data_IF_341437153315
#
_entry.id   IF_341437153315
#
_cell.length_a   1.000
_cell.length_b   1.000
_cell.length_c   1.000
_cell.angle_alpha   90.00
_cell.angle_beta   90.00
_cell.angle_gamma   90.00
#
_symmetry.space_group_name_H-M   'P 1'
#
loop_
_entity.id
_entity.type
_entity.pdbx_description
1 polymer ?
#
# COMPACT_ATOMS: atom_id res chain seq x y z
N UNK A 1 27.27 -3.28 -9.37
CA UNK A 1 26.65 -2.85 -9.71
C UNK A 1 26.88 -2.00 -10.87
N UNK A 2 27.06 -2.37 -12.28
CA UNK A 2 27.56 -1.75 -13.36
C UNK A 2 26.70 -0.45 -13.80
N UNK A 3 27.36 0.61 -14.80
CA UNK A 3 26.37 1.26 -15.23
C UNK A 3 25.37 0.83 -15.88
N UNK A 4 25.04 0.13 -16.88
CA UNK A 4 24.16 -0.62 -17.41
C UNK A 4 23.23 -1.40 -16.41
N UNK A 5 23.33 -1.70 -15.55
CA UNK A 5 22.52 -2.46 -14.64
C UNK A 5 21.34 -1.13 -14.06
N UNK A 6 21.97 0.31 -13.55
CA UNK A 6 21.78 1.39 -13.13
C UNK A 6 20.88 2.00 -14.06
N UNK A 7 21.29 1.90 -15.39
CA UNK A 7 20.52 2.22 -16.70
C UNK A 7 19.50 1.32 -16.79
N UNK A 8 19.27 0.00 -16.72
CA UNK A 8 17.87 -0.74 -16.37
C UNK A 8 17.38 -0.37 -15.37
N UNK A 9 17.23 -0.15 -14.31
CA UNK A 9 17.19 0.11 -13.17
C UNK A 9 16.47 1.60 -13.73
N UNK A 10 16.70 2.79 -13.75
CA UNK A 10 16.19 3.97 -14.50
C UNK A 10 14.98 4.04 -15.51
N UNK A 11 15.23 2.74 -16.34
CA UNK A 11 13.97 2.56 -17.60
C UNK A 11 12.97 2.19 -16.87
N UNK A 12 12.99 1.13 -16.08
CA UNK A 12 11.82 0.58 -14.88
C UNK A 12 11.33 1.16 -14.31
N UNK A 13 12.21 2.75 -13.82
CA UNK A 13 11.75 3.69 -13.16
C UNK A 13 10.87 5.12 -13.97
N UNK A 14 10.60 4.76 -15.10
CA UNK A 14 9.88 5.70 -15.54
C UNK A 14 8.35 5.73 -15.25
N UNK A 15 7.64 6.67 -15.02
CA UNK A 15 5.96 6.36 -14.27
C UNK A 15 5.74 5.98 -15.86
N UNK A 16 4.50 5.25 -15.31
CA UNK A 16 3.51 5.00 -16.57
C UNK A 16 2.81 6.11 -16.42
N UNK A 17 2.58 6.32 -17.86
CA UNK A 17 2.26 7.95 -17.73
C UNK A 17 0.97 7.76 -18.35
N UNK A 18 -0.60 7.22 -17.76
CA UNK A 18 -1.54 7.31 -17.94
C UNK A 18 -2.74 7.57 -16.48
N UNK A 19 -2.63 6.61 -15.89
CA UNK A 19 -2.86 6.94 -14.71
C UNK A 19 -3.03 7.72 -13.57
N UNK A 20 -3.74 8.53 -12.84
CA UNK A 20 -3.66 9.06 -11.63
C UNK A 20 -3.32 8.11 -10.50
N UNK A 21 -2.36 8.25 -9.61
CA UNK A 21 -2.27 7.14 -8.20
C UNK A 21 -2.58 7.89 -7.10
N UNK A 22 -2.84 7.41 -6.01
CA UNK A 22 -2.84 7.89 -4.87
C UNK A 22 -2.18 6.68 -3.82
N UNK A 23 -1.00 6.61 -3.19
CA UNK A 23 -0.68 5.87 -2.26
C UNK A 23 -1.19 5.96 -0.51
N UNK A 24 -1.62 4.88 -0.24
CA UNK A 24 -1.85 4.62 1.37
C UNK A 24 -1.12 3.55 2.02
N UNK A 25 -0.28 4.45 2.54
CA UNK A 25 1.03 3.70 3.87
C UNK A 25 0.02 3.81 5.12
N UNK A 26 1.07 2.87 6.18
CA UNK A 26 0.42 3.02 8.00
C UNK A 26 1.58 3.61 8.33
N UNK A 27 1.38 3.87 9.26
CA UNK A 27 2.45 3.79 10.89
C UNK A 27 2.90 2.49 11.34
N UNK A 28 1.80 1.85 10.67
CA UNK A 28 2.48 0.09 11.70
C UNK A 28 1.34 -0.84 10.21
N UNK A 29 1.66 -2.15 11.04
CA UNK A 29 0.27 -3.15 10.16
C UNK A 29 -0.73 -2.91 11.32
N UNK A 30 -2.10 -3.53 10.51
CA UNK A 30 -3.67 -2.72 10.73
C UNK A 30 -4.15 -1.47 11.45
N UNK A 31 -3.13 -0.71 10.96
CA UNK A 31 -3.83 1.27 10.99
C UNK A 31 -5.39 0.66 10.13
N UNK A 32 -5.62 -0.03 9.43
CA UNK A 32 -6.67 0.55 8.47
C UNK A 32 -6.71 0.92 7.35
N UNK A 33 -5.32 0.43 6.67
CA UNK A 33 -4.86 1.04 5.52
C UNK A 33 -6.39 0.28 3.99
N UNK A 34 -6.16 -1.25 4.40
CA UNK A 34 -6.89 -2.08 3.14
C UNK A 34 -8.35 -0.79 3.57
N UNK A 35 -9.34 -0.47 4.70
CA UNK A 35 -10.65 0.17 5.06
C UNK A 35 -10.22 1.40 4.01
N UNK A 36 -9.39 1.72 4.01
CA UNK A 36 -9.20 3.17 3.56
C UNK A 36 -8.99 3.31 2.09
N UNK A 37 -8.17 2.32 1.92
CA UNK A 37 -8.23 2.04 0.39
C UNK A 37 -9.38 1.07 -0.25
N UNK A 38 -10.18 0.36 0.37
CA UNK A 38 -11.52 0.50 0.11
C UNK A 38 -12.65 0.97 -0.24
N UNK A 39 -12.42 2.29 0.89
CA UNK A 39 -13.42 3.05 0.86
C UNK A 39 -13.69 4.52 0.16
N UNK A 40 -11.98 5.00 -0.50
CA UNK A 40 -11.39 5.59 -1.69
C UNK A 40 -12.13 4.79 -2.81
N UNK A 41 -11.92 3.27 -3.11
CA UNK A 41 -12.48 2.70 -4.39
C UNK A 41 -14.09 3.06 -4.37
N UNK A 42 -14.59 2.52 -3.39
CA UNK A 42 -15.77 2.75 -3.96
C UNK A 42 -16.31 4.13 -3.88
N UNK A 43 -15.86 5.12 -3.45
CA UNK A 43 -16.13 6.77 -3.79
C UNK A 43 -15.57 7.47 -4.99
N UNK A 44 -14.56 6.87 -5.27
CA UNK A 44 -14.03 7.25 -6.75
C UNK A 44 -15.21 6.65 -7.56
N UNK A 45 -15.30 5.46 -7.59
CA UNK A 45 -16.11 4.50 -8.47
C UNK A 45 -17.75 5.14 -8.63
N UNK A 46 -17.95 5.68 -7.65
CA UNK A 46 -19.29 6.52 -7.37
C UNK A 46 -19.35 7.88 -7.95
N UNK A 47 -18.23 8.23 -8.09
CA UNK A 47 -18.07 9.99 -8.55
C UNK A 47 -17.78 9.30 -10.09
N UNK A 48 -17.90 8.26 -10.97
CA UNK A 48 -18.26 7.77 -12.16
C UNK A 48 -16.18 7.75 -12.88
N UNK A 49 -15.45 7.25 -12.11
CA UNK A 49 -14.03 7.31 -12.56
C UNK A 49 -14.00 5.78 -12.71
N UNK A 50 -12.68 5.47 -13.26
CA UNK A 50 -12.50 4.26 -13.49
C UNK A 50 -11.66 4.19 -12.80
N UNK A 51 -11.65 3.22 -11.58
CA UNK A 51 -10.71 3.30 -10.35
C UNK A 51 -10.30 1.73 -10.19
N UNK A 52 -9.23 1.09 -10.02
CA UNK A 52 -8.40 -0.10 -9.41
C UNK A 52 -7.47 -0.09 -8.03
N UNK A 53 -7.88 -0.64 -7.36
CA UNK A 53 -6.65 -1.00 -6.32
C UNK A 53 -5.54 -1.52 -6.80
N UNK A 54 -4.48 -1.71 -6.37
CA UNK A 54 -3.46 -1.92 -6.31
C UNK A 54 -2.61 -2.13 -5.36
N UNK A 55 -1.93 -3.63 -4.45
CA UNK A 55 -1.07 -3.93 -3.80
C UNK A 55 0.02 -4.56 -4.27
N UNK A 56 1.40 -4.52 -4.17
CA UNK A 56 1.95 -4.78 -4.94
C UNK A 56 2.65 -6.00 -4.25
N UNK A 57 2.94 -6.34 -3.07
CA UNK A 57 2.64 -7.30 -2.45
C UNK A 57 1.78 -7.76 -0.87
N UNK A 58 1.23 -8.69 -0.78
CA UNK A 58 0.59 -8.70 0.44
C UNK A 58 0.97 -9.97 1.38
N UNK A 59 0.82 -10.40 2.55
CA UNK A 59 1.37 -11.46 3.26
C UNK A 59 -0.14 -11.87 3.65
N UNK A 60 -0.76 -12.71 3.34
CA UNK A 60 -1.96 -13.22 4.23
C UNK A 60 -2.36 -14.70 3.86
N UNK A 61 -2.69 -15.99 4.75
CA UNK A 61 -3.16 -17.07 3.89
C UNK A 61 -4.96 -16.94 3.51
N UNK A 62 -5.10 -15.67 3.76
CA UNK A 62 -6.37 -15.36 3.43
C UNK A 62 -6.55 -14.61 1.46
N UNK A 63 -6.74 -15.78 1.16
CA UNK A 63 -6.94 -15.69 -0.92
C UNK A 63 -8.41 -15.59 -1.12
N UNK A 64 -8.69 -15.08 -2.38
CA UNK A 64 -9.53 -14.86 -3.41
C UNK A 64 -8.98 -15.43 -4.62
N UNK A 65 -10.17 -16.13 -5.30
CA UNK A 65 -9.90 -16.37 -6.57
C UNK A 65 -9.87 -15.33 -7.33
N UNK A 66 -9.18 -14.98 -8.17
CA UNK A 66 -9.39 -14.27 -9.60
C UNK A 66 -10.13 -14.80 -10.74
N UNK A 67 -10.81 -13.64 -12.06
CA UNK A 67 -11.47 -14.55 -12.87
C UNK A 67 -10.43 -14.72 -13.79
N UNK A 68 -10.86 -16.25 -14.36
CA UNK A 68 -9.54 -17.44 -15.53
C UNK A 68 -9.31 -18.15 -14.15
N UNK A 69 -7.89 -17.77 -13.95
CA UNK A 69 -6.88 -18.79 -12.77
C UNK A 69 -6.01 -17.69 -11.98
N UNK A 70 -5.81 -18.19 -10.80
CA UNK A 70 -4.69 -17.09 -10.19
C UNK A 70 -5.93 -17.08 -8.63
N UNK A 71 -4.66 -15.78 -8.37
CA UNK A 71 -5.53 -15.93 -6.79
C UNK A 71 -4.55 -14.36 -6.09
N UNK A 72 -5.23 -13.99 -5.34
CA UNK A 72 -4.99 -12.66 -4.64
C UNK A 72 -4.96 -12.71 -3.13
N UNK A 73 -4.45 -11.53 -2.69
CA UNK A 73 -5.15 -11.18 -1.35
C UNK A 73 -6.54 -11.18 -1.01
N UNK A 74 -7.23 -11.96 0.18
CA UNK A 74 -8.49 -11.53 0.33
C UNK A 74 -9.14 -9.74 0.31
N UNK A 75 -8.38 -9.29 0.97
CA UNK A 75 -8.81 -7.65 1.29
C UNK A 75 -8.54 -7.14 -0.54
N UNK A 76 -7.70 -7.49 -1.28
CA UNK A 76 -7.70 -6.46 -2.58
C UNK A 76 -9.07 -7.62 -3.29
N UNK A 77 -9.60 -8.31 -3.32
CA UNK A 77 -10.35 -9.15 -3.93
C UNK A 77 -11.89 -7.50 -3.83
N UNK A 78 -11.75 -7.63 -2.30
CA UNK A 78 -12.86 -6.56 -1.66
C UNK A 78 -12.82 -5.29 -2.24
N UNK A 79 -11.27 -4.49 -2.22
CA UNK A 79 -11.21 -3.48 -2.78
C UNK A 79 -11.77 -3.32 -4.52
N UNK A 80 -11.64 -4.42 -4.92
CA UNK A 80 -12.20 -4.31 -6.60
C UNK A 80 -13.33 -4.72 -6.87
N UNK A 81 -14.11 -5.27 -5.81
CA UNK A 81 -15.38 -5.47 -5.91
C UNK A 81 -16.23 -3.85 -5.45
N UNK A 82 -15.58 -3.21 -4.28
CA UNK A 82 -16.10 -1.91 -3.97
C UNK A 82 -15.79 -0.84 -5.28
N UNK A 83 -14.81 -1.10 -6.12
CA UNK A 83 -14.66 -0.22 -7.08
C UNK A 83 -15.57 -1.06 -8.42
N UNK A 84 -16.53 -1.94 -8.14
CA UNK A 84 -17.75 -2.97 -9.09
C UNK A 84 -16.39 -3.73 -10.38
N UNK A 85 -15.27 -3.53 -9.53
CA UNK A 85 -14.68 -4.76 -10.80
C UNK A 85 -14.48 -6.13 -10.32
N UNK A 86 -14.15 -7.07 -11.07
CA UNK A 86 -13.77 -8.25 -10.68
C UNK A 86 -12.52 -8.47 -10.29
N UNK A 87 -11.97 -9.17 -9.02
CA UNK A 87 -10.34 -9.34 -9.21
C UNK A 87 -9.35 -9.60 -10.48
N UNK A 88 -8.41 -9.13 -10.28
CA UNK A 88 -7.62 -9.47 -11.28
C UNK A 88 -5.81 -9.90 -10.76
N UNK A 89 -4.95 -10.26 -10.97
CA UNK A 89 -4.15 -10.73 -10.44
C UNK A 89 -2.95 -9.36 -10.58
N UNK A 90 -3.39 -8.68 -11.58
CA UNK A 90 -2.43 -7.37 -11.68
C UNK A 90 -2.95 -6.55 -10.62
N UNK A 91 -3.95 -6.87 -9.56
CA UNK A 91 -4.64 -6.20 -8.64
C UNK A 91 -3.65 -6.08 -7.03
N UNK A 92 -2.84 -7.67 -7.29
CA UNK A 92 -2.46 -8.02 -6.04
C UNK A 92 -1.12 -9.21 -7.05
N UNK A 93 -0.20 -8.41 -7.59
CA UNK A 93 1.00 -9.40 -8.29
C UNK A 93 1.77 -10.59 -7.15
N UNK A 94 1.82 -10.40 -6.02
CA UNK A 94 2.66 -11.09 -5.37
C UNK A 94 2.14 -11.13 -3.89
N UNK A 95 1.42 -12.53 -3.83
CA UNK A 95 0.99 -12.82 -2.40
C UNK A 95 2.14 -14.02 -1.91
N UNK A 96 2.48 -13.80 -0.58
CA UNK A 96 2.98 -14.66 0.37
C UNK A 96 2.11 -15.29 1.30
N UNK A 97 2.04 -16.23 1.59
CA UNK A 97 1.23 -17.09 2.06
C UNK A 97 2.38 -17.27 3.05
N UNK A 98 2.37 -17.41 4.63
CA UNK A 98 3.00 -17.54 5.45
C UNK A 98 2.81 -19.44 5.93
N UNK A 99 3.42 -20.18 5.48
CA UNK A 99 3.84 -21.76 6.39
C UNK A 99 4.20 -22.43 7.53
N UNK A 100 5.12 -21.49 8.04
CA UNK A 100 6.03 -21.40 9.28
C UNK A 100 6.29 -20.22 9.85
N UNK A 101 6.95 -19.94 10.70
CA UNK A 101 7.92 -19.04 11.45
C UNK A 101 8.68 -18.49 10.57
N UNK A 102 8.94 -19.19 9.42
CA UNK A 102 10.22 -18.77 8.91
C UNK A 102 10.32 -19.46 7.57
N UNK A 103 9.23 -19.76 7.06
CA UNK A 103 9.34 -20.19 5.44
C UNK A 103 7.62 -19.60 5.45
N UNK A 104 7.73 -18.90 4.04
CA UNK A 104 6.32 -18.81 2.78
C UNK A 104 6.19 -19.29 1.59
N UNK A 105 5.30 -19.69 1.21
CA UNK A 105 4.82 -19.68 -0.15
C UNK A 105 4.85 -18.11 -0.96
N UNK A 106 5.40 -18.56 -1.51
CA UNK A 106 5.43 -17.05 -2.61
C UNK A 106 4.52 -17.71 -4.11
N UNK A 107 3.76 -16.68 -3.74
CA UNK A 107 2.44 -16.16 -5.31
C UNK A 107 2.98 -15.67 -6.30
N UNK A 108 3.25 -15.59 -7.26
CA UNK A 108 3.55 -14.49 -8.53
C UNK A 108 2.44 -15.05 -9.56
N UNK A 109 1.72 -13.36 -9.91
CA UNK A 109 1.04 -13.28 -10.81
C UNK A 109 -0.16 -14.51 -10.63
N UNK A 110 -0.38 -14.25 -9.75
CA UNK A 110 -1.83 -15.57 -8.92
C UNK A 110 -1.12 -16.87 -9.08
N UNK A 111 -0.11 -17.26 -9.30
CA UNK A 111 -0.01 -18.79 -8.91
C UNK A 111 1.06 -19.11 -8.13
N UNK A 112 1.51 -20.30 -7.15
CA UNK A 112 2.68 -20.81 -6.08
C UNK A 112 3.48 -20.42 -7.61
N UNK A 113 5.24 -20.40 -6.90
CA UNK A 113 6.65 -20.35 -7.53
C UNK A 113 7.39 -21.19 -6.78
N UNK A 114 7.39 -20.98 -5.80
CA UNK A 114 8.08 -21.05 -4.70
C UNK A 114 7.92 -21.01 -3.53
N UNK A 115 8.67 -21.69 -2.47
CA UNK A 115 8.62 -21.41 -0.77
C UNK A 115 9.94 -20.89 -0.79
N UNK A 116 10.07 -19.82 0.35
CA UNK A 116 11.07 -18.85 0.39
C UNK A 116 11.25 -19.55 1.95
N UNK A 117 12.41 -19.23 2.30
CA UNK A 117 12.91 -19.25 3.80
C UNK A 117 13.25 -17.96 3.83
N UNK A 118 13.03 -17.12 5.56
CA UNK A 118 13.38 -15.82 5.69
C UNK A 118 14.91 -15.63 5.65
N UNK A 119 16.00 -16.56 5.11
CA UNK A 119 17.72 -16.49 4.58
C UNK A 119 17.65 -16.43 3.19
N UNK A 120 16.96 -16.66 2.35
CA UNK A 120 16.82 -16.73 1.02
C UNK A 120 16.59 -15.31 0.30
N UNK A 121 16.67 -14.26 0.75
CA UNK A 121 16.01 -13.33 0.22
C UNK A 121 16.20 -12.50 -1.22
N UNK A 122 17.53 -12.95 -1.18
CA UNK A 122 17.99 -12.04 -2.48
C UNK A 122 17.65 -12.22 -3.99
N UNK A 123 16.77 -13.54 -4.04
CA UNK A 123 16.13 -13.76 -5.88
C UNK A 123 14.78 -13.44 -5.89
N UNK A 124 13.95 -13.29 -4.28
CA UNK A 124 12.94 -12.57 -4.39
C UNK A 124 12.54 -11.34 -5.13
N UNK A 125 13.42 -10.19 -4.63
CA UNK A 125 12.72 -9.40 -5.22
C UNK A 125 12.90 -8.75 -6.74
N UNK A 126 13.98 -9.67 -7.22
CA UNK A 126 14.63 -10.07 -8.73
C UNK A 126 13.77 -10.51 -9.27
N UNK A 127 13.08 -11.75 -9.19
CA UNK A 127 11.87 -12.08 -9.70
C UNK A 127 10.13 -11.56 -9.46
N UNK A 128 10.14 -10.80 -7.86
CA UNK A 128 9.14 -10.14 -7.99
C UNK A 128 8.82 -8.75 -8.61
N UNK A 129 9.86 -8.64 -8.73
CA UNK A 129 10.10 -6.62 -9.38
C UNK A 129 9.64 -6.59 -10.50
N UNK A 130 10.03 -7.33 -11.59
CA UNK A 130 9.41 -6.95 -12.87
C UNK A 130 7.94 -7.36 -13.26
N UNK A 131 7.28 -8.27 -12.32
CA UNK A 131 6.06 -8.43 -12.43
C UNK A 131 5.01 -7.43 -11.74
N UNK A 132 5.35 -6.88 -10.20
CA UNK A 132 4.76 -6.08 -9.67
C UNK A 132 4.92 -4.56 -10.88
N UNK A 133 6.02 -4.45 -11.91
CA UNK A 133 5.94 -3.17 -12.45
C UNK A 133 4.86 -3.31 -13.74
N UNK A 134 5.07 -4.19 -14.24
CA UNK A 134 4.29 -4.47 -15.13
C UNK A 134 2.57 -5.03 -15.18
N UNK A 135 2.35 -5.67 -14.06
CA UNK A 135 0.83 -5.53 -13.69
C UNK A 135 0.48 -4.10 -13.25
N UNK A 136 1.23 -3.50 -12.76
CA UNK A 136 0.82 -1.73 -12.52
C UNK A 136 0.67 -0.75 -14.17
N UNK A 137 1.89 -1.36 -14.80
CA UNK A 137 1.35 -0.53 -16.09
C UNK A 137 0.25 -1.05 -16.90
N UNK A 138 -0.08 -2.42 -16.96
CA UNK A 138 -1.35 -2.95 -17.35
C UNK A 138 -2.59 -1.93 -17.08
N UNK A 139 -2.69 -2.30 -15.22
CA UNK A 139 -3.62 -1.10 -14.72
C UNK A 139 -3.59 -0.07 -14.69
N UNK A 140 -2.57 1.06 -14.84
CA UNK A 140 -2.33 2.23 -15.21
C UNK A 140 -3.06 2.51 -16.36
N UNK A 141 -2.68 1.53 -18.09
CA UNK A 141 -3.19 1.79 -18.72
C UNK A 141 -4.93 1.63 -19.50
N UNK A 142 -5.22 0.92 -17.87
CA UNK A 142 -6.68 0.61 -18.81
C UNK A 142 -7.96 1.77 -17.33
N UNK A 143 -6.87 2.24 -16.32
CA UNK A 143 -7.87 3.04 -15.65
C UNK A 143 -7.57 4.44 -15.53
N UNK A 144 -8.47 5.30 -14.89
CA UNK A 144 -8.60 6.49 -14.75
C UNK A 144 -7.67 7.14 -13.36
N UNK A 145 -7.69 6.32 -12.30
CA UNK A 145 -7.21 6.06 -11.39
C UNK A 145 -6.41 4.63 -10.22
N UNK A 146 -5.54 4.94 -9.43
CA UNK A 146 -5.01 3.48 -9.48
C UNK A 146 -4.92 4.00 -7.67
N UNK A 147 -5.31 3.75 -6.86
CA UNK A 147 -5.71 3.66 -5.15
C UNK A 147 -4.40 2.23 -5.12
N UNK A 148 -3.18 2.75 -4.44
CA UNK A 148 -2.40 2.09 -3.99
C UNK A 148 -1.91 1.80 -2.34
N UNK A 149 -2.08 0.20 -2.09
CA UNK A 149 -2.40 0.73 -0.67
C UNK A 149 -0.78 -0.10 -0.55
N UNK A 150 -0.19 0.40 0.72
CA UNK A 150 1.18 0.06 1.05
C UNK A 150 1.03 -1.23 2.18
N UNK A 151 2.34 -1.85 2.68
CA UNK A 151 2.43 -2.72 3.54
C UNK A 151 2.92 -2.45 4.53
N UNK A 152 2.82 -3.19 5.82
CA UNK A 152 3.64 -2.76 7.29
C UNK A 152 3.48 -1.39 7.27
N UNK A 153 4.71 -1.12 8.07
CA UNK A 153 5.06 0.79 8.23
C UNK A 153 5.32 1.35 7.11
N UNK A 154 5.00 2.79 7.19
CA UNK A 154 5.90 3.46 6.05
C UNK A 154 7.23 3.81 6.31
N UNK A 155 8.29 3.60 7.67
CA UNK A 155 8.91 3.64 8.14
C UNK A 155 9.58 2.51 8.45
N UNK A 156 10.21 1.37 7.60
CA UNK A 156 10.44 0.55 8.47
C UNK A 156 12.25 0.50 7.74
N UNK A 157 12.83 1.57 8.11
CA UNK A 157 13.73 2.12 7.82
C UNK A 157 15.37 1.00 7.92
N UNK A 158 14.72 -0.56 8.27
CA UNK A 158 15.71 -1.64 8.54
C UNK A 158 15.35 -2.38 7.39
N UNK A 159 14.61 -2.43 6.87
CA UNK A 159 13.76 -3.30 5.39
C UNK A 159 13.95 -2.30 4.24
N UNK A 160 14.60 -1.67 4.30
CA UNK A 160 14.46 -0.32 3.10
C UNK A 160 15.25 -0.80 1.68
N UNK A 161 16.33 -1.62 2.00
CA UNK A 161 17.02 -2.00 1.10
C UNK A 161 16.18 -3.45 -0.03
N UNK A 162 15.02 -3.79 1.04
CA UNK A 162 14.01 -4.82 0.73
C UNK A 162 12.44 -4.57 0.17
N UNK A 163 12.78 -3.49 0.53
CA UNK A 163 11.26 -2.76 0.14
C UNK A 163 10.50 -2.88 -1.53
N UNK A 164 9.92 -3.35 -1.59
CA UNK A 164 8.92 -3.56 -3.42
C UNK A 164 7.97 -3.44 -2.92
N UNK A 165 7.29 -3.02 -1.33
CA UNK A 165 5.89 -2.56 -1.13
C UNK A 165 5.44 -1.25 -1.01
N UNK A 166 6.04 -0.49 -0.53
CA UNK A 166 6.24 0.88 -0.08
C UNK A 166 6.57 2.10 -1.30
N UNK A 167 7.98 2.63 -0.94
CA UNK A 167 8.88 3.52 -1.63
C UNK A 167 9.09 3.29 -2.64
N UNK A 168 9.33 1.92 -2.95
CA UNK A 168 9.59 1.95 -4.63
C UNK A 168 8.33 2.01 -5.54
N UNK A 169 7.49 1.18 -5.23
CA UNK A 169 5.81 1.60 -5.93
C UNK A 169 5.38 2.98 -6.04
N UNK A 170 5.46 3.71 -4.93
CA UNK A 170 5.66 5.29 -4.80
C UNK A 170 6.20 5.93 -5.31
N UNK A 171 7.32 5.81 -6.28
CA UNK A 171 8.16 6.42 -6.91
C UNK A 171 7.75 5.33 -8.44
N UNK A 172 7.95 4.57 -8.57
CA UNK A 172 7.25 3.92 -9.50
C UNK A 172 5.90 4.45 -10.14
N UNK A 173 4.86 4.84 -9.55
CA UNK A 173 3.36 5.15 -9.77
C UNK A 173 3.42 6.68 -9.66
N UNK A 174 4.52 7.75 -9.14
CA UNK A 174 4.31 8.77 -8.78
C UNK A 174 3.49 9.42 -8.08
N UNK A 175 3.57 8.50 -7.13
CA UNK A 175 2.51 9.07 -6.53
C UNK A 175 2.37 9.48 -5.41
N UNK A 176 1.54 10.78 -5.12
CA UNK A 176 1.53 11.20 -3.74
C UNK A 176 1.14 10.11 -2.56
N UNK A 177 1.41 10.06 -1.46
CA UNK A 177 1.48 9.78 -0.21
C UNK A 177 0.63 10.06 0.73
N UNK A 178 -0.75 9.74 1.06
CA UNK A 178 -1.31 9.51 2.77
C UNK A 178 0.00 8.53 3.67
N UNK A 179 -0.43 8.86 4.98
CA UNK A 179 -0.44 7.85 5.92
C UNK A 179 -1.03 8.13 7.10
N UNK A 180 -1.47 6.80 7.55
CA UNK A 180 -2.63 6.52 8.26
C UNK A 180 -1.96 5.83 9.58
N UNK A 181 -2.32 6.44 10.95
CA UNK A 181 -2.02 5.45 12.20
C UNK A 181 -3.43 5.65 12.70
N UNK A 182 -3.42 5.05 14.08
CA UNK A 182 -4.63 4.14 14.32
C UNK A 182 -4.81 4.85 15.47
N UNK A 183 -5.72 5.29 15.77
CA UNK A 183 -5.47 5.63 17.38
C UNK A 183 -6.68 5.20 18.63
N UNK A 184 -7.26 4.10 18.25
CA UNK A 184 -7.35 3.17 19.12
C UNK A 184 -6.70 2.80 19.76
N UNK A 185 -5.66 2.41 19.50
CA UNK A 185 -4.87 1.74 20.69
C UNK A 185 -3.70 2.67 20.90
N UNK A 186 -4.16 3.90 21.26
CA UNK A 186 -2.68 5.06 21.66
C UNK A 186 -1.91 5.20 20.97
N UNK A 187 -0.76 6.57 21.08
CA UNK A 187 0.75 6.51 20.67
C UNK A 187 0.26 6.85 19.12
N UNK A 188 -1.00 7.54 18.23
CA UNK A 188 -0.95 7.80 16.95
C UNK A 188 0.17 8.88 16.55
N UNK A 189 -0.46 10.20 17.63
CA UNK A 189 0.23 10.96 17.54
C UNK A 189 1.73 11.02 17.13
N UNK A 190 2.43 10.30 18.42
CA UNK A 190 3.61 10.09 18.43
C UNK A 190 4.27 8.97 17.10
N UNK A 191 3.41 8.35 16.59
CA UNK A 191 3.93 8.10 15.56
C UNK A 191 3.90 8.09 14.22
N UNK A 192 2.80 9.42 14.01
CA UNK A 192 2.66 9.78 12.84
C UNK A 192 4.40 10.89 12.96
N UNK A 193 4.41 12.01 14.05
CA UNK A 193 5.41 12.33 14.12
C UNK A 193 6.65 11.28 13.38
N UNK A 194 7.02 10.31 14.51
CA UNK A 194 8.44 9.77 14.34
C UNK A 194 8.04 9.10 12.35
N UNK A 195 6.86 8.58 12.32
CA UNK A 195 6.98 8.07 10.86
C UNK A 195 7.88 9.34 10.25
N UNK A 196 6.92 10.14 10.20
CA UNK A 196 7.48 11.16 8.95
C UNK A 196 9.05 11.71 8.93
N UNK A 197 9.87 12.23 10.34
CA UNK A 197 10.60 11.91 10.55
C UNK A 197 11.93 11.20 10.23
N UNK A 198 11.49 9.71 10.24
CA UNK A 198 12.61 8.96 9.82
C UNK A 198 12.43 8.81 8.08
N UNK A 199 11.41 8.99 7.52
CA UNK A 199 11.75 9.02 6.23
C UNK A 199 12.74 9.82 5.51
N UNK A 200 13.28 9.44 4.52
CA UNK A 200 14.69 10.37 3.52
C UNK A 200 13.85 11.38 3.11
N UNK A 201 14.06 12.53 2.78
CA UNK A 201 14.15 14.25 1.93
C UNK A 201 12.90 13.30 1.11
N UNK A 202 13.45 12.64 0.03
CA UNK A 202 12.89 12.45 -1.05
C UNK A 202 11.74 12.10 -1.18
N UNK A 203 11.24 10.75 -0.40
CA UNK A 203 9.63 10.23 0.31
C UNK A 203 9.03 10.86 1.02
N UNK A 204 9.66 11.98 2.31
CA UNK A 204 8.67 12.81 3.14
C UNK A 204 8.05 13.79 1.95
N UNK A 205 8.76 14.24 0.98
CA UNK A 205 8.48 15.09 -0.04
C UNK A 205 7.17 14.61 -0.74
N UNK A 206 6.99 13.32 -0.68
CA UNK A 206 5.22 12.17 -1.50
C UNK A 206 4.67 12.59 -0.76
N UNK A 207 4.94 13.01 0.61
CA UNK A 207 3.90 12.86 1.83
C UNK A 207 3.31 14.26 1.64
N UNK A 208 1.56 13.87 1.51
CA UNK A 208 0.56 15.00 0.89
C UNK A 208 -0.41 15.31 2.16
N UNK A 209 -0.45 14.07 2.81
CA UNK A 209 -1.42 14.22 3.96
C UNK A 209 -1.49 13.01 5.13
N UNK A 210 -2.05 13.34 6.26
CA UNK A 210 -1.66 12.07 7.02
C UNK A 210 -4.00 12.01 7.83
N UNK A 211 -4.05 10.90 7.72
CA UNK A 211 -5.01 10.10 8.35
C UNK A 211 -5.05 9.82 10.01
N UNK A 212 -5.98 10.15 10.90
CA UNK A 212 -6.29 9.26 11.97
C UNK A 212 -7.36 8.55 11.83
N UNK A 213 -7.00 7.40 12.02
CA UNK A 213 -8.26 6.43 11.83
C UNK A 213 -8.68 5.63 12.86
N UNK A 214 -9.94 4.78 13.08
CA UNK A 214 -10.59 4.27 14.81
C UNK A 214 -10.69 5.05 15.72
N UNK A 215 -11.00 6.40 15.21
CA UNK A 215 -11.08 7.80 16.45
C UNK A 215 -12.42 6.85 17.05
N UNK A 216 -12.78 6.96 18.52
CA UNK A 216 -13.72 7.05 19.09
C UNK A 216 -14.07 8.35 20.48
N UNK A 217 -15.26 8.81 20.26
CA UNK A 217 -15.42 10.38 20.71
C UNK A 217 -15.62 11.25 20.26
N UNK A 218 -15.37 12.46 20.95
CA UNK A 218 -15.43 13.79 20.93
C UNK A 218 -14.49 14.43 19.75
N UNK A 219 -14.52 14.32 18.77
CA UNK A 219 -13.43 15.22 17.73
C UNK A 219 -12.77 16.47 18.10
N UNK A 220 -13.61 17.20 19.11
CA UNK A 220 -13.15 18.65 19.37
C UNK A 220 -12.13 18.25 20.47
N UNK A 221 -11.76 16.95 21.28
CA UNK A 221 -10.42 17.13 22.14
C UNK A 221 -9.59 16.70 21.20
N UNK A 222 -9.29 16.39 20.37
CA UNK A 222 -8.04 16.32 19.30
C UNK A 222 -7.68 17.74 18.40
N UNK A 223 -8.65 18.56 18.70
CA UNK A 223 -7.83 19.72 17.94
C UNK A 223 -6.02 20.42 18.14
N UNK A 224 -5.97 19.75 19.31
CA UNK A 224 -4.70 20.75 19.78
C UNK A 224 -3.93 19.60 19.53
N UNK A 225 -4.12 18.40 19.22
CA UNK A 225 -3.30 17.54 18.88
C UNK A 225 -3.12 17.17 17.27
N UNK A 226 -4.07 17.52 16.45
CA UNK A 226 -4.03 17.30 15.44
C UNK A 226 -3.03 18.93 14.61
N UNK A 227 -3.24 19.87 15.36
CA UNK A 227 -2.45 21.20 15.55
C UNK A 227 -0.72 20.99 16.15
N UNK A 228 -0.75 20.12 16.67
CA UNK A 228 0.98 19.57 17.44
C UNK A 228 1.49 19.19 16.15
N UNK A 229 0.84 17.70 15.65
CA UNK A 229 1.14 16.86 14.19
C UNK A 229 1.69 17.80 13.35
N UNK A 230 1.19 18.60 12.69
CA UNK A 230 0.86 19.74 11.29
C UNK A 230 2.16 20.59 11.33
N UNK A 231 2.22 21.10 12.43
CA UNK A 231 3.35 21.84 13.24
C UNK A 231 4.86 20.71 13.04
N UNK A 232 4.50 19.95 13.54
CA UNK A 232 6.04 18.88 13.54
C UNK A 232 6.27 18.49 12.92
N UNK A 233 5.55 18.14 11.89
CA UNK A 233 5.91 17.28 10.53
C UNK A 233 5.82 18.22 8.90
N UNK A 234 4.95 19.33 9.10
CA UNK A 234 4.82 20.37 7.89
C UNK A 234 3.83 19.75 7.15
N UNK A 235 3.04 18.49 7.69
CA UNK A 235 2.14 17.82 6.41
C UNK A 235 0.68 18.20 7.40
N UNK A 236 -0.26 18.41 6.41
CA UNK A 236 -1.48 18.41 6.81
C UNK A 236 -2.26 16.93 6.98
N UNK A 237 -3.41 17.07 8.36
CA UNK A 237 -4.10 16.05 8.67
C UNK A 237 -5.60 16.29 7.84
N UNK A 238 -5.51 15.60 6.93
CA UNK A 238 -6.57 15.52 5.86
C UNK A 238 -8.27 14.61 6.62
N UNK A 239 -8.08 13.93 7.92
CA UNK A 239 -8.95 13.44 7.88
C UNK A 239 -8.88 13.02 9.38
N UNK A 240 -10.31 12.59 10.54
CA UNK A 240 -10.36 12.17 11.00
C UNK A 240 -11.28 11.26 10.78
N UNK A 241 -11.18 9.79 11.02
CA UNK A 241 -11.97 8.68 10.19
C UNK A 241 -12.68 8.08 11.61
N UNK A 242 -13.62 8.03 11.68
CA UNK A 242 -14.55 7.32 12.85
C UNK A 242 -14.18 5.80 12.90
N UNK A 243 -14.21 4.97 14.17
CA UNK A 243 -14.21 3.44 14.24
C UNK A 243 -15.67 3.05 13.44
N UNK A 244 -15.21 2.29 12.59
CA UNK A 244 -16.89 1.44 12.34
C UNK A 244 -16.73 0.02 12.55
N UNK A 245 -18.17 -0.05 13.06
CA UNK A 245 -18.40 -1.34 13.33
C UNK A 245 -18.97 -1.87 12.54
N UNK A 246 -18.95 -3.23 13.01
CA UNK A 246 -19.25 -4.41 11.29
C UNK A 246 -18.26 -4.25 9.90
N UNK A 247 -17.33 -3.72 9.96
CA UNK A 247 -16.74 -3.69 8.74
C UNK A 247 -15.36 -5.00 8.91
N UNK A 248 -15.67 -5.79 8.55
CA UNK A 248 -14.65 -7.22 8.56
C UNK A 248 -13.77 -7.21 7.45
N UNK A 249 -12.92 -6.53 6.86
CA UNK A 249 -12.16 -6.46 5.79
C UNK A 249 -11.18 -7.37 5.92
N UNK A 250 -10.44 -8.66 5.76
CA UNK A 250 -9.60 -9.30 6.04
C UNK A 250 -8.46 -8.96 6.16
#
# INVERSE_FOLDING_TARGET
MGPEDRNRQREFMKPAANAASLMIMGTASDVGKSVIVTGLCRMFARAGLRVAPFKSQNMSNNAAVCRGTGEIGRAQAVQAEAAGLEPTVDMNPVLLKPESETACQVVIGGRPRFTMSTRDDNHYRERAWPVIVESYRRLSGQFDCIIIEGAGGAAEVNLRDRDIANWPVAQLAGAPVLIVADIDKGGALAALVGTVHLLAPVERARVKGLIINKFRGDQALLKDGLRIIEEKTGVPVLGVVPYAHGLDIP
#
